data_IF_152334499724
#
_entry.id   IF_152334499724
#
_cell.length_a   1.000
_cell.length_b   1.000
_cell.length_c   1.000
_cell.angle_alpha   90.00
_cell.angle_beta   90.00
_cell.angle_gamma   90.00
#
_symmetry.space_group_name_H-M   'P 1'
#
loop_
_entity.id
_entity.type
_entity.pdbx_description
1 polymer ?
#
# COMPACT_ATOMS: atom_id res chain seq x y z
N UNK A 1 1.51 -4.15 -61.53
CA UNK A 1 2.38 -3.29 -60.52
C UNK A 1 2.85 -4.48 -59.58
N UNK A 2 4.22 -4.66 -60.50
CA UNK A 2 5.16 -5.96 -59.75
C UNK A 2 5.54 -5.15 -58.64
N UNK A 3 5.45 -5.93 -57.06
CA UNK A 3 6.25 -5.42 -56.07
C UNK A 3 7.79 -5.66 -56.49
N UNK A 4 8.43 -4.55 -56.17
CA UNK A 4 10.05 -5.10 -56.22
C UNK A 4 10.49 -6.02 -55.05
N UNK A 5 11.13 -7.23 -55.34
CA UNK A 5 11.55 -7.55 -53.70
C UNK A 5 12.37 -7.37 -53.03
N UNK A 6 13.69 -6.48 -53.83
CA UNK A 6 14.52 -5.89 -53.34
C UNK A 6 14.03 -4.98 -52.65
N UNK A 7 12.85 -3.89 -52.69
CA UNK A 7 12.43 -2.86 -51.80
C UNK A 7 11.80 -3.70 -50.49
N UNK A 8 10.87 -4.61 -51.08
CA UNK A 8 10.13 -5.27 -49.70
C UNK A 8 11.15 -5.51 -48.64
N UNK A 9 11.94 -6.89 -49.14
CA UNK A 9 13.53 -7.06 -47.68
C UNK A 9 13.57 -5.66 -47.15
N UNK A 10 14.04 -4.46 -47.86
CA UNK A 10 14.66 -3.68 -47.90
C UNK A 10 14.02 -2.67 -46.34
N UNK A 11 12.42 -2.88 -46.61
CA UNK A 11 11.72 -2.08 -45.30
C UNK A 11 12.04 -2.72 -44.23
N UNK A 12 11.79 -4.48 -44.37
CA UNK A 12 11.84 -5.38 -43.35
C UNK A 12 12.68 -5.17 -42.34
N UNK A 13 14.41 -5.18 -42.99
CA UNK A 13 15.12 -5.19 -42.68
C UNK A 13 15.43 -3.53 -41.70
N UNK A 14 14.98 -2.80 -41.99
CA UNK A 14 14.41 -1.55 -41.52
C UNK A 14 13.66 -1.27 -40.56
N UNK A 15 12.54 -2.13 -40.49
CA UNK A 15 12.12 -2.38 -39.42
C UNK A 15 12.01 -2.85 -38.28
N UNK A 16 12.77 -4.06 -38.50
CA UNK A 16 13.41 -5.06 -37.75
C UNK A 16 14.68 -4.14 -36.64
N UNK A 17 15.55 -3.52 -37.54
CA UNK A 17 16.47 -2.29 -36.69
C UNK A 17 15.51 -1.43 -35.92
N UNK A 18 14.74 -0.64 -36.06
CA UNK A 18 13.89 -0.51 -35.61
C UNK A 18 13.33 -0.97 -34.24
N UNK A 19 12.80 -1.70 -34.58
CA UNK A 19 12.36 -2.47 -33.50
C UNK A 19 13.20 -3.21 -32.49
N UNK A 20 14.25 -3.28 -33.01
CA UNK A 20 15.66 -3.70 -31.84
C UNK A 20 16.24 -2.49 -31.31
N UNK A 21 16.49 -1.68 -31.74
CA UNK A 21 16.39 -0.35 -30.90
C UNK A 21 15.57 0.35 -30.29
N UNK A 22 14.29 -0.13 -30.50
CA UNK A 22 13.82 0.08 -29.23
C UNK A 22 13.44 -0.70 -27.82
N UNK A 23 13.67 -1.87 -28.24
CA UNK A 23 13.68 -3.00 -27.45
C UNK A 23 15.59 -2.42 -26.37
N UNK A 24 16.01 -2.14 -26.95
CA UNK A 24 17.15 -2.07 -26.24
C UNK A 24 16.84 -1.23 -25.36
N UNK A 25 16.31 0.26 -26.24
CA UNK A 25 15.86 1.59 -25.17
C UNK A 25 15.22 1.52 -24.04
N UNK A 26 13.99 0.26 -24.05
CA UNK A 26 13.54 -0.44 -22.98
C UNK A 26 14.20 -0.81 -21.63
N UNK A 27 14.49 -2.30 -22.16
CA UNK A 27 15.54 -2.68 -21.50
C UNK A 27 17.19 -2.03 -20.79
N UNK A 28 17.31 -1.04 -21.22
CA UNK A 28 18.46 -0.02 -20.42
C UNK A 28 17.24 0.52 -19.51
N UNK A 29 16.07 1.12 -19.90
CA UNK A 29 15.34 1.56 -18.75
C UNK A 29 15.14 1.23 -17.54
N UNK A 30 14.78 -0.12 -18.00
CA UNK A 30 14.39 -0.78 -17.24
C UNK A 30 15.45 -1.96 -16.09
N UNK A 31 16.88 -1.42 -16.61
CA UNK A 31 17.72 -1.60 -15.86
C UNK A 31 18.91 -0.55 -15.17
N UNK A 32 18.21 1.07 -15.28
CA UNK A 32 18.23 1.71 -14.75
C UNK A 32 17.29 1.70 -13.62
N UNK A 33 16.45 1.81 -13.85
CA UNK A 33 14.83 1.67 -12.82
C UNK A 33 14.99 0.59 -11.51
N UNK A 34 15.79 -0.38 -11.98
CA UNK A 34 16.51 -1.65 -11.21
C UNK A 34 17.71 -1.16 -10.65
N UNK A 35 18.13 -0.78 -10.93
CA UNK A 35 19.58 0.58 -10.25
C UNK A 35 19.45 1.18 -9.15
N UNK A 36 18.44 1.88 -9.77
CA UNK A 36 17.78 3.17 -8.75
C UNK A 36 17.25 2.53 -7.26
N UNK A 37 16.49 1.52 -7.59
CA UNK A 37 15.53 0.46 -6.90
C UNK A 37 16.56 -0.19 -5.67
N UNK A 38 17.42 -0.93 -6.38
CA UNK A 38 18.39 -1.66 -5.60
C UNK A 38 19.17 -0.34 -5.02
N UNK A 39 19.77 1.08 -5.42
CA UNK A 39 20.41 1.83 -4.19
C UNK A 39 19.54 2.48 -3.36
N UNK A 40 17.96 2.90 -3.56
CA UNK A 40 17.43 3.00 -2.53
C UNK A 40 16.76 1.71 -1.52
N UNK A 41 16.77 0.77 -1.82
CA UNK A 41 16.73 -0.18 -1.14
C UNK A 41 17.42 -0.25 -0.03
N UNK A 42 19.50 -0.09 -0.32
CA UNK A 42 20.38 -0.07 0.88
C UNK A 42 20.16 1.48 1.55
N UNK A 43 19.49 2.29 1.31
CA UNK A 43 19.67 3.18 1.81
C UNK A 43 18.00 3.05 3.07
N UNK A 44 17.42 2.46 2.34
CA UNK A 44 15.50 2.56 3.24
C UNK A 44 16.31 0.74 4.33
N UNK A 45 17.00 0.39 4.01
CA UNK A 45 17.28 -1.00 4.87
C UNK A 45 18.80 -0.30 5.59
N UNK A 46 18.72 0.73 5.50
CA UNK A 46 20.18 0.93 6.65
C UNK A 46 19.50 2.04 7.45
N UNK A 47 18.20 2.23 7.26
CA UNK A 47 17.62 3.64 7.81
C UNK A 47 16.72 2.91 8.41
N UNK A 48 16.05 1.70 8.34
CA UNK A 48 15.86 0.91 9.32
C UNK A 48 16.56 0.16 10.18
N UNK A 49 17.21 -0.15 9.53
CA UNK A 49 18.58 -0.77 10.79
C UNK A 49 18.84 0.57 11.79
N UNK A 50 19.43 1.89 11.18
CA UNK A 50 19.90 2.87 11.91
C UNK A 50 18.90 3.24 13.23
N UNK A 51 16.86 3.28 12.87
CA UNK A 51 15.85 3.62 13.70
C UNK A 51 15.82 2.18 14.60
N UNK A 52 16.03 0.97 13.97
CA UNK A 52 15.71 0.10 15.09
C UNK A 52 16.52 -0.42 16.12
N UNK A 53 18.23 -0.04 15.55
CA UNK A 53 19.16 0.24 16.81
C UNK A 53 18.84 1.62 17.80
N UNK A 54 17.97 2.45 17.47
CA UNK A 54 17.73 3.66 18.09
C UNK A 54 16.23 3.11 18.95
N UNK A 55 15.70 2.56 19.14
CA UNK A 55 14.08 1.67 19.40
C UNK A 55 14.51 0.83 20.86
N UNK A 56 15.60 -0.21 20.02
CA UNK A 56 16.14 -1.03 21.06
C UNK A 56 15.95 -0.93 22.69
N UNK A 57 16.75 0.22 22.93
CA UNK A 57 16.59 0.86 24.74
C UNK A 57 15.39 0.82 24.97
N UNK A 58 14.16 1.20 24.33
CA UNK A 58 13.31 2.27 24.63
C UNK A 58 11.89 1.04 25.25
N UNK A 59 11.52 0.29 25.36
CA UNK A 59 10.64 -0.55 25.65
C UNK A 59 9.92 -0.87 26.65
N UNK A 60 9.26 0.30 27.26
CA UNK A 60 8.42 0.29 28.76
C UNK A 60 7.13 -0.21 28.38
N UNK A 61 6.46 -1.18 29.03
CA UNK A 61 5.74 -2.05 29.41
C UNK A 61 4.67 -0.77 29.71
N UNK A 62 3.72 -0.90 28.94
CA UNK A 62 2.47 0.44 29.86
C UNK A 62 1.49 0.21 28.87
N UNK A 63 -0.10 -0.25 29.45
CA UNK A 63 -0.91 -0.28 29.24
C UNK A 63 -1.81 0.08 27.92
N UNK A 64 -2.67 -0.83 27.33
CA UNK A 64 -3.66 0.24 26.35
C UNK A 64 -3.98 1.76 26.51
N UNK A 65 -3.86 2.23 25.20
CA UNK A 65 -4.10 3.82 25.15
C UNK A 65 -3.38 4.38 24.59
N UNK A 66 -3.20 5.05 23.22
CA UNK A 66 -2.01 5.80 23.18
C UNK A 66 -1.58 6.54 23.38
N UNK A 67 -0.48 6.79 24.52
CA UNK A 67 0.42 8.01 24.78
C UNK A 67 0.56 8.16 23.49
N UNK A 68 1.34 10.19 23.72
CA UNK A 68 1.64 10.76 22.39
C UNK A 68 3.07 10.42 22.02
N UNK A 69 4.04 9.24 23.09
CA UNK A 69 4.78 8.58 22.87
C UNK A 69 4.52 7.02 22.09
N UNK A 70 3.74 6.50 22.73
CA UNK A 70 2.70 5.10 21.41
C UNK A 70 2.52 5.48 20.57
N UNK A 71 2.08 6.46 20.05
CA UNK A 71 1.51 7.44 18.86
C UNK A 71 2.60 7.18 17.79
N UNK A 72 3.38 7.85 18.30
CA UNK A 72 5.09 8.13 17.47
C UNK A 72 5.40 6.83 16.59
N UNK A 73 5.64 5.77 18.36
CA UNK A 73 6.38 4.66 17.65
C UNK A 73 5.42 4.08 16.99
N UNK A 74 4.13 4.29 16.60
CA UNK A 74 3.52 3.22 15.45
C UNK A 74 3.76 3.81 14.18
N UNK A 75 3.73 5.27 14.30
CA UNK A 75 3.58 6.06 13.14
C UNK A 75 5.13 5.87 12.75
N UNK A 76 6.26 5.16 13.56
CA UNK A 76 7.50 5.11 12.98
C UNK A 76 7.64 3.61 12.83
N UNK A 77 7.08 2.63 13.14
CA UNK A 77 7.06 1.24 12.37
C UNK A 77 6.36 1.18 11.31
N UNK A 78 5.11 1.50 11.34
CA UNK A 78 3.94 1.98 9.85
C UNK A 78 4.70 2.73 9.04
N UNK A 79 5.49 3.73 9.52
CA UNK A 79 6.73 4.46 8.08
C UNK A 79 7.54 3.42 8.02
N UNK A 80 8.21 2.53 8.52
CA UNK A 80 9.35 1.40 8.28
C UNK A 80 8.54 0.86 7.51
N UNK A 81 7.48 -0.06 7.60
CA UNK A 81 6.52 -0.73 6.63
C UNK A 81 6.46 -0.19 5.21
N UNK A 82 5.73 1.25 5.14
CA UNK A 82 5.12 2.02 4.13
C UNK A 82 6.33 1.47 3.32
N UNK A 83 7.50 2.59 3.73
CA UNK A 83 9.15 2.10 2.67
C UNK A 83 8.96 1.00 2.48
N UNK A 84 8.93 0.06 3.22
CA UNK A 84 9.35 -1.65 2.63
C UNK A 84 8.41 -1.84 2.25
N UNK A 85 7.33 -1.50 1.58
CA UNK A 85 5.98 -1.86 0.87
C UNK A 85 6.21 -1.28 -0.93
N UNK A 86 6.51 0.02 -0.48
CA UNK A 86 6.66 0.95 -1.52
C UNK A 86 8.16 0.18 -2.71
N UNK A 87 8.99 -0.14 -1.83
CA UNK A 87 10.16 -0.87 -2.46
C UNK A 87 9.96 -2.36 -3.01
N UNK A 88 8.87 -3.16 -2.32
CA UNK A 88 8.83 -4.79 -2.88
C UNK A 88 7.74 -4.84 -3.59
N UNK A 89 6.76 -3.46 -3.52
CA UNK A 89 5.27 -3.78 -4.48
C UNK A 89 5.74 -2.81 -5.51
N UNK A 90 6.95 -3.49 -6.58
CA UNK A 90 7.29 -2.62 -7.89
C UNK A 90 6.03 -2.30 -8.41
N UNK A 91 6.14 -1.21 -9.37
CA UNK A 91 4.97 -0.52 -9.72
C UNK A 91 4.16 0.23 -9.09
N UNK A 92 4.16 0.53 -7.66
CA UNK A 92 3.54 1.60 -7.08
C UNK A 92 4.19 3.26 -6.75
N UNK A 93 3.56 3.98 -6.92
CA UNK A 93 3.70 5.43 -7.04
C UNK A 93 4.23 5.73 -5.71
N UNK A 94 2.85 5.77 -5.06
CA UNK A 94 2.79 6.00 -3.55
C UNK A 94 2.40 5.21 -2.84
N UNK A 95 2.36 4.65 -1.61
CA UNK A 95 1.73 3.83 -0.50
C UNK A 95 1.75 4.76 1.11
N UNK A 96 0.68 4.11 1.58
CA UNK A 96 0.30 4.71 3.25
C UNK A 96 -0.55 3.49 4.07
N UNK A 97 -0.51 3.57 4.79
CA UNK A 97 -1.16 2.81 6.22
C UNK A 97 -1.95 3.80 6.92
N UNK A 98 -3.05 3.42 6.77
CA UNK A 98 -4.62 4.18 7.30
C UNK A 98 -4.54 3.32 8.56
N UNK A 99 -5.07 3.81 9.84
CA UNK A 99 -5.55 3.56 11.46
C UNK A 99 -7.09 3.53 11.21
N UNK A 100 -7.51 2.93 11.54
CA UNK A 100 -8.76 3.01 12.03
C UNK A 100 -9.18 3.50 13.49
N UNK A 101 -10.01 4.51 14.14
CA UNK A 101 -10.18 4.60 15.61
C UNK A 101 -11.56 3.75 15.95
N UNK A 102 -11.10 2.91 16.82
CA UNK A 102 -12.73 2.16 17.05
C UNK A 102 -12.83 2.74 18.44
N UNK A 103 -12.59 2.91 19.35
CA UNK A 103 -12.88 3.58 20.49
C UNK A 103 -13.90 4.62 20.99
N UNK A 104 -14.34 5.56 20.12
CA UNK A 104 -14.67 6.62 20.58
C UNK A 104 -16.44 6.47 19.92
N UNK A 105 -17.41 7.04 20.85
CA UNK A 105 -19.06 6.83 20.90
C UNK A 105 -19.55 7.21 19.91
N UNK A 106 -18.72 7.40 18.55
CA UNK A 106 -19.36 8.13 17.24
C UNK A 106 -18.51 7.14 16.18
N UNK A 107 -18.96 7.38 14.91
CA UNK A 107 -18.82 6.89 13.81
C UNK A 107 -17.29 6.53 14.05
N UNK A 108 -16.61 5.35 13.12
CA UNK A 108 -15.53 4.92 13.14
C UNK A 108 -14.20 6.02 12.35
N UNK A 109 -13.56 6.80 12.61
CA UNK A 109 -12.42 7.46 11.98
C UNK A 109 -11.34 7.14 11.39
N UNK A 110 -11.34 7.39 10.40
CA UNK A 110 -9.71 7.00 9.34
C UNK A 110 -9.12 8.27 9.64
N UNK A 111 -7.71 7.44 9.78
CA UNK A 111 -6.43 8.42 9.83
C UNK A 111 -5.05 7.82 8.99
N UNK A 112 -4.36 8.41 8.06
CA UNK A 112 -2.62 8.12 7.58
C UNK A 112 -1.86 7.78 8.57
N UNK A 113 -1.57 7.18 9.06
CA UNK A 113 -0.69 7.19 9.65
C UNK A 113 0.71 7.27 9.66
N UNK A 114 0.88 6.58 8.47
CA UNK A 114 2.33 6.35 8.01
C UNK A 114 2.36 6.78 6.27
N UNK A 115 2.71 7.81 5.53
CA UNK A 115 2.74 7.57 4.04
C UNK A 115 3.93 7.72 3.08
N UNK A 116 3.97 7.73 1.68
CA UNK A 116 4.83 7.91 1.27
C UNK A 116 4.39 8.63 -0.16
N UNK A 117 5.11 9.38 -0.83
CA UNK A 117 4.30 10.66 -2.37
C UNK A 117 2.75 10.90 -1.89
N UNK A 118 2.00 11.15 -2.68
CA UNK A 118 0.57 11.48 -2.79
C UNK A 118 -0.22 10.56 -2.17
N UNK A 119 0.27 9.29 -1.71
CA UNK A 119 -0.84 8.44 -0.81
C UNK A 119 -1.78 8.98 0.05
N UNK A 120 -1.10 9.92 1.35
CA UNK A 120 -2.15 10.62 2.07
C UNK A 120 -2.82 12.01 1.93
N UNK A 121 -2.59 12.50 0.49
CA UNK A 121 -4.03 13.43 0.01
C UNK A 121 -5.12 12.49 -0.95
N UNK A 122 -4.74 11.15 -1.38
CA UNK A 122 -5.93 10.19 -1.57
C UNK A 122 -6.29 9.46 -0.41
N UNK A 123 -5.98 9.28 0.26
CA UNK A 123 -6.75 8.63 1.72
C UNK A 123 -7.40 9.64 1.90
N UNK A 124 -7.09 10.89 2.40
CA UNK A 124 -7.78 12.10 2.81
C UNK A 124 -9.20 12.49 1.85
N UNK A 125 -9.10 12.33 0.60
CA UNK A 125 -9.92 12.23 -0.37
C UNK A 125 -10.95 11.25 0.10
N UNK A 126 -10.40 9.83 -0.02
CA UNK A 126 -11.46 9.26 0.48
C UNK A 126 -12.24 9.10 1.87
N UNK A 127 -11.48 9.35 2.45
CA UNK A 127 -12.39 9.96 3.69
C UNK A 127 -13.15 10.80 3.69
N UNK A 128 -13.14 11.60 3.31
CA UNK A 128 -14.26 12.89 3.03
C UNK A 128 -15.11 12.59 2.10
N UNK A 129 -15.18 11.96 1.26
CA UNK A 129 -16.01 11.51 -0.02
C UNK A 129 -16.67 9.95 0.85
N UNK A 130 -16.28 9.73 1.87
CA UNK A 130 -16.74 8.33 2.19
C UNK A 130 -17.08 6.99 1.18
N UNK A 131 -16.49 7.13 0.12
CA UNK A 131 -16.23 5.78 -0.36
C UNK A 131 -14.30 5.71 -1.02
N UNK A 132 -13.98 4.52 -1.28
CA UNK A 132 -12.84 4.32 -2.26
C UNK A 132 -12.59 2.90 -1.71
N UNK A 133 -11.50 2.42 -2.09
CA UNK A 133 -10.76 1.70 -2.15
C UNK A 133 -10.22 0.77 -0.46
N UNK A 134 -9.68 1.73 -0.12
CA UNK A 134 -9.59 2.12 1.38
C UNK A 134 -10.55 1.73 2.70
N UNK A 135 -11.54 2.19 1.74
CA UNK A 135 -12.61 2.34 3.15
C UNK A 135 -13.39 1.38 2.68
N UNK A 136 -13.71 0.67 1.68
CA UNK A 136 -13.74 -0.89 1.05
C UNK A 136 -13.10 -1.84 1.80
N UNK A 137 -12.20 -1.70 1.99
CA UNK A 137 -11.11 -2.58 2.68
C UNK A 137 -11.28 -2.87 3.96
N UNK A 138 -11.33 -1.78 4.68
CA UNK A 138 -12.17 -1.48 6.20
C UNK A 138 -13.49 -2.14 6.30
N UNK A 139 -14.53 -2.39 5.26
CA UNK A 139 -15.82 -2.48 5.83
C UNK A 139 -16.17 -3.80 5.39
N UNK A 140 -15.43 -5.00 4.28
CA UNK A 140 -15.85 -5.52 3.61
C UNK A 140 -15.32 -6.69 4.60
N UNK A 141 -13.92 -7.03 4.78
CA UNK A 141 -13.77 -8.20 5.84
C UNK A 141 -12.26 -7.95 6.48
N UNK A 142 -12.13 -8.81 7.10
CA UNK A 142 -10.76 -8.84 8.06
C UNK A 142 -9.26 -8.43 7.09
N UNK A 143 -9.45 -9.33 6.11
CA UNK A 143 -8.35 -9.11 5.26
C UNK A 143 -8.87 -8.81 3.39
N UNK A 144 -10.22 -8.29 3.52
CA UNK A 144 -10.41 -8.21 2.22
C UNK A 144 -8.84 -6.83 1.23
N UNK A 145 -8.31 -7.89 -0.06
CA UNK A 145 -8.19 -6.78 -0.94
C UNK A 145 -9.22 -6.15 -1.53
N UNK A 146 -9.33 -4.82 -2.19
CA UNK A 146 -9.53 -4.05 -3.04
C UNK A 146 -8.96 -3.61 -3.97
N UNK A 147 -8.73 -3.91 -5.31
CA UNK A 147 -8.23 -3.11 -5.92
C UNK A 147 -9.24 -2.68 -7.27
N UNK A 148 -8.40 -1.49 -7.60
CA UNK A 148 -8.97 -0.72 -8.99
C UNK A 148 -7.76 -1.11 -9.83
N UNK A 149 -8.36 -1.43 -11.07
CA UNK A 149 -7.27 -1.80 -12.09
C UNK A 149 -7.11 -0.68 -13.26
N UNK A 150 -8.11 0.14 -13.19
CA UNK A 150 -8.51 1.48 -13.95
C UNK A 150 -9.30 2.59 -13.11
N UNK A 151 -8.84 3.07 -12.62
CA UNK A 151 -9.81 4.44 -12.02
C UNK A 151 -10.36 5.16 -13.00
N UNK A 152 -9.80 5.39 -14.11
CA UNK A 152 -10.54 6.44 -15.15
C UNK A 152 -11.27 4.86 -15.82
N UNK A 153 -11.85 4.19 -15.49
CA UNK A 153 -12.40 2.72 -16.19
C UNK A 153 -13.82 3.03 -15.40
N UNK A 154 -14.83 3.15 -16.25
CA UNK A 154 -16.61 2.98 -16.10
C UNK A 154 -16.72 1.71 -14.67
N UNK A 155 -15.90 0.92 -14.56
CA UNK A 155 -16.06 -0.11 -13.28
C UNK A 155 -16.27 0.72 -12.11
N UNK A 156 -14.91 1.39 -11.70
CA UNK A 156 -14.28 2.02 -10.96
C UNK A 156 -15.35 3.78 -10.74
N UNK A 157 -15.94 4.02 -11.58
CA UNK A 157 -16.84 5.24 -12.03
C UNK A 157 -17.99 4.51 -10.88
N UNK A 158 -18.61 3.38 -11.64
CA UNK A 158 -20.13 2.85 -11.11
C UNK A 158 -19.67 2.58 -9.57
N UNK A 159 -18.63 2.41 -9.23
CA UNK A 159 -18.53 1.58 -7.19
C UNK A 159 -18.24 2.81 -7.05
N UNK A 160 -17.24 4.07 -7.30
CA UNK A 160 -16.58 5.28 -6.67
C UNK A 160 -16.84 6.33 -7.25
N UNK A 161 -17.95 6.75 -7.36
CA UNK A 161 -18.71 7.83 -8.44
C UNK A 161 -17.98 8.98 -8.09
N UNK A 162 -17.67 9.80 -7.00
CA UNK A 162 -17.32 11.04 -6.27
C UNK A 162 -15.66 10.86 -6.55
N UNK A 163 -15.17 9.86 -6.03
CA UNK A 163 -13.63 9.41 -5.42
C UNK A 163 -12.70 9.17 -7.32
N UNK A 164 -13.11 9.12 -8.07
CA UNK A 164 -12.80 8.91 -9.59
C UNK A 164 -12.21 10.02 -9.96
N UNK A 165 -12.96 11.39 -10.39
CA UNK A 165 -12.82 12.44 -10.77
C UNK A 165 -11.46 13.18 -9.89
N UNK A 166 -11.69 13.30 -8.27
CA UNK A 166 -10.50 13.55 -7.57
C UNK A 166 -9.09 12.68 -7.94
N UNK A 167 -9.18 11.19 -8.10
CA UNK A 167 -7.99 10.44 -8.25
C UNK A 167 -7.19 10.58 -9.37
N UNK A 168 -8.13 11.00 -10.82
CA UNK A 168 -7.56 11.84 -11.63
C UNK A 168 -6.93 12.82 -11.51
N UNK A 169 -7.35 13.98 -11.22
CA UNK A 169 -6.93 15.33 -10.85
C UNK A 169 -5.36 14.73 -9.92
N UNK A 170 -5.31 14.08 -9.36
CA UNK A 170 -4.28 13.75 -8.41
C UNK A 170 -3.19 12.81 -9.22
N UNK A 171 -3.57 12.17 -10.15
CA UNK A 171 -2.63 11.66 -11.46
C UNK A 171 -2.77 10.26 -10.95
N UNK A 172 -4.22 9.96 -9.99
CA UNK A 172 -3.81 8.10 -9.66
C UNK A 172 -4.78 7.64 -10.87
N UNK A 173 -4.21 6.48 -11.15
CA UNK A 173 -4.82 5.49 -12.44
C UNK A 173 -4.92 3.59 -12.01
N UNK A 174 -4.37 3.36 -10.69
CA UNK A 174 -4.75 2.22 -10.16
C UNK A 174 -4.63 2.45 -8.59
N UNK A 175 -5.21 1.81 -8.00
CA UNK A 175 -5.66 1.53 -6.71
C UNK A 175 -5.27 0.13 -5.76
N UNK A 176 -4.71 -0.28 -4.90
CA UNK A 176 -5.18 -1.53 -3.92
C UNK A 176 -4.67 -1.26 -2.62
N UNK A 177 -5.82 -1.33 -1.96
CA UNK A 177 -5.70 -1.30 -0.80
C UNK A 177 -6.17 -3.06 0.19
N UNK A 178 -5.04 -3.31 1.08
CA UNK A 178 -5.66 -4.27 1.86
C UNK A 178 -6.01 -4.20 3.16
N UNK A 179 -6.98 -4.72 4.04
CA UNK A 179 -7.10 -4.63 5.30
C UNK A 179 -5.97 -5.54 6.17
N UNK A 180 -6.01 -4.91 7.33
CA UNK A 180 -4.75 -4.80 8.38
C UNK A 180 -5.83 -5.78 9.18
N UNK A 181 -5.85 -6.93 9.35
CA UNK A 181 -6.62 -8.00 10.22
C UNK A 181 -6.10 -7.99 11.45
N UNK A 182 -6.99 -7.94 12.39
CA UNK A 182 -6.57 -8.77 13.65
C UNK A 182 -5.86 -9.95 13.86
N UNK A 183 -4.31 -9.94 14.39
CA UNK A 183 -3.38 -11.21 14.49
C UNK A 183 -4.00 -12.48 15.66
N UNK A 184 -4.18 -11.93 16.58
CA UNK A 184 -4.63 -12.40 17.94
C UNK A 184 -5.81 -13.32 18.10
N UNK A 185 -6.50 -13.93 17.92
CA UNK A 185 -7.75 -14.81 18.62
C UNK A 185 -7.93 -14.34 19.23
N UNK A 186 -8.73 -13.17 19.71
CA UNK A 186 -9.34 -12.99 21.20
C UNK A 186 -9.97 -14.17 21.49
N UNK A 187 -9.68 -15.11 22.33
CA UNK A 187 -11.46 -15.30 22.93
C UNK A 187 -11.76 -14.08 24.03
N UNK A 188 -12.82 -13.88 23.22
CA UNK A 188 -14.17 -13.50 24.25
C UNK A 188 -14.11 -11.58 23.43
N UNK A 189 -13.59 -11.55 22.23
CA UNK A 189 -13.50 -10.31 21.67
C UNK A 189 -14.96 -10.59 20.18
N UNK A 190 -15.76 -10.39 20.08
CA UNK A 190 -16.77 -9.97 19.23
C UNK A 190 -16.60 -9.99 17.79
N UNK A 191 -16.91 -10.98 17.08
CA UNK A 191 -16.60 -11.37 15.59
C UNK A 191 -16.81 -10.19 14.63
N UNK A 192 -17.44 -9.67 15.32
CA UNK A 192 -18.31 -7.88 14.85
C UNK A 192 -17.26 -7.19 14.88
N UNK A 193 -15.58 -7.04 14.94
CA UNK A 193 -14.45 -5.94 14.80
C UNK A 193 -14.62 -5.98 13.36
N UNK A 194 -14.32 -4.31 13.15
CA UNK A 194 -13.58 -3.75 11.89
C UNK A 194 -11.95 -4.03 11.90
N UNK A 195 -11.55 -4.19 10.62
CA UNK A 195 -10.05 -4.33 10.55
C UNK A 195 -9.30 -3.16 11.38
N UNK A 196 -8.00 -3.13 11.67
CA UNK A 196 -7.56 -2.36 12.32
C UNK A 196 -7.04 -1.02 11.50
N UNK A 197 -7.03 -1.03 10.39
CA UNK A 197 -6.46 -0.11 9.33
C UNK A 197 -6.73 -0.91 8.14
N UNK A 198 -5.89 0.09 6.96
CA UNK A 198 -5.69 -0.72 5.96
C UNK A 198 -4.06 -0.46 5.14
N UNK A 199 -3.37 -1.31 4.69
CA UNK A 199 -2.08 -1.04 3.88
C UNK A 199 -3.18 -0.70 2.35
N UNK A 200 -2.40 0.45 1.62
CA UNK A 200 -2.96 1.19 0.31
C UNK A 200 -1.58 1.37 -0.51
N UNK A 201 -1.92 1.37 -1.56
CA UNK A 201 -0.79 1.68 -2.90
C UNK A 201 -1.54 2.27 -3.97
N UNK A 202 -0.93 3.10 -4.31
CA UNK A 202 -1.50 3.54 -5.48
C UNK A 202 -0.58 3.59 -7.07
N UNK A 203 -0.86 3.90 -8.07
CA UNK A 203 -0.01 4.23 -9.05
C UNK A 203 -0.69 5.18 -10.34
N UNK A 204 0.05 5.69 -10.64
CA UNK A 204 -0.52 6.53 -12.29
C UNK A 204 -0.17 5.64 -13.38
N UNK A 205 0.08 4.98 -13.54
CA UNK A 205 -0.60 3.55 -14.48
C UNK A 205 -1.90 2.96 -14.07
N UNK A 206 -2.29 2.34 -15.37
CA UNK A 206 -3.31 1.36 -15.35
C UNK A 206 -3.14 0.25 -14.94
N UNK A 207 -3.95 -1.04 -14.39
CA UNK A 207 -3.25 -2.25 -14.28
C UNK A 207 -1.87 -2.41 -13.89
N UNK A 208 -1.25 -1.38 -12.65
CA UNK A 208 -0.08 -1.57 -12.03
C UNK A 208 -0.08 -2.61 -10.65
N UNK A 209 -1.24 -3.41 -10.18
CA UNK A 209 -1.29 -4.11 -9.26
C UNK A 209 -1.27 -5.87 -9.66
N UNK A 210 -0.51 -6.46 -10.19
CA UNK A 210 -0.93 -7.66 -10.80
C UNK A 210 -1.11 -8.81 -9.66
N UNK A 211 -1.98 -10.18 -10.11
CA UNK A 211 -2.04 -11.35 -8.56
C UNK A 211 -0.49 -11.11 -7.78
N UNK A 212 0.26 -11.21 -8.28
CA UNK A 212 1.90 -11.27 -7.37
C UNK A 212 1.69 -10.14 -6.87
N UNK A 213 1.37 -8.66 -7.19
CA UNK A 213 1.35 -7.86 -6.06
C UNK A 213 0.52 -7.93 -4.95
N UNK A 214 -0.42 -7.97 -5.49
CA UNK A 214 -1.37 -8.27 -4.62
C UNK A 214 -1.06 -9.44 -3.32
N UNK A 215 -0.57 -10.62 -3.64
CA UNK A 215 -0.27 -11.31 -2.90
C UNK A 215 1.04 -10.46 -2.27
N UNK A 216 2.01 -9.96 -2.23
CA UNK A 216 2.98 -9.24 -1.50
C UNK A 216 2.32 -8.08 -1.05
N UNK A 217 1.60 -7.38 -1.58
CA UNK A 217 0.21 -6.70 -0.71
C UNK A 217 -0.22 -7.01 1.31
N UNK A 218 -1.03 -8.35 0.44
CA UNK A 218 -1.53 -9.07 1.22
C UNK A 218 -0.22 -9.73 2.41
N UNK A 219 0.46 -10.09 2.25
CA UNK A 219 1.72 -10.55 3.59
C UNK A 219 2.02 -9.39 3.88
N UNK A 220 2.59 -8.04 3.10
CA UNK A 220 2.68 -6.82 4.15
C UNK A 220 2.08 -6.40 5.18
N UNK A 221 0.72 -6.61 5.01
CA UNK A 221 -0.58 -5.93 5.31
C UNK A 221 -0.70 -6.74 7.00
N UNK A 222 -0.65 -8.27 6.56
CA UNK A 222 -0.61 -9.22 7.66
C UNK A 222 0.68 -8.88 8.37
N UNK A 223 1.75 -8.66 7.84
CA UNK A 223 3.06 -8.61 8.77
C UNK A 223 3.28 -6.87 9.64
N UNK A 224 2.30 -5.92 8.99
CA UNK A 224 2.04 -4.87 9.40
C UNK A 224 0.62 -5.06 10.77
N UNK A 225 -0.35 -5.45 10.77
CA UNK A 225 -1.43 -6.18 11.33
C UNK A 225 -0.67 -6.71 12.32
N UNK A 226 0.44 -7.54 12.14
CA UNK A 226 0.85 -8.50 13.86
C UNK A 226 2.08 -7.85 14.26
N UNK A 227 2.55 -6.67 13.98
CA UNK A 227 3.68 -5.51 14.31
C UNK A 227 2.55 -4.67 14.91
N UNK A 228 1.37 -4.10 14.59
CA UNK A 228 0.19 -3.59 15.30
C UNK A 228 -0.07 -4.35 16.34
N UNK A 229 -0.56 -5.57 16.57
CA UNK A 229 -0.97 -6.11 17.41
C UNK A 229 -0.47 -6.55 18.95
N UNK A 230 0.86 -6.88 18.04
CA UNK A 230 1.86 -7.34 18.89
C UNK A 230 2.21 -6.56 20.11
N UNK A 231 1.19 -4.73 20.03
CA UNK A 231 1.55 -3.80 21.20
C UNK A 231 0.36 -3.78 22.23
N UNK A 232 -0.22 -4.23 21.94
CA UNK A 232 -1.59 -4.48 23.37
C UNK A 232 -0.84 -5.23 24.23
N UNK A 233 -0.91 -4.77 25.54
CA UNK A 233 -0.14 -5.70 26.71
C UNK A 233 -1.37 -7.04 26.93
N UNK A 234 -0.60 -7.62 26.99
CA UNK A 234 -1.34 -8.93 27.91
C UNK A 234 -2.16 -8.51 29.07
N UNK A 235 -3.15 -8.89 28.61
CA UNK A 235 -3.79 -8.78 29.92
C UNK A 235 -4.11 -10.20 31.01
N UNK A 236 -3.35 -8.97 31.88
CA UNK A 236 -3.06 -10.26 33.08
C UNK A 236 -4.75 -10.56 33.81
N UNK A 237 -4.97 -11.70 33.38
CA UNK A 237 -6.31 -12.64 34.65
C UNK A 237 -5.87 -12.40 35.93
N UNK A 238 -6.64 -11.35 36.41
CA UNK A 238 -7.22 -11.42 37.82
C UNK A 238 -8.28 -12.44 38.13
N UNK A 239 -7.97 -13.86 38.50
CA UNK A 239 -8.90 -14.67 38.85
C UNK A 239 -8.86 -13.75 39.84
N UNK A 240 -9.60 -13.13 41.08
CA UNK A 240 -9.83 -12.21 42.29
C UNK A 240 -11.49 -11.90 42.57
N UNK A 241 -12.00 -12.61 43.09
CA UNK A 241 -12.48 -13.66 44.18
C UNK A 241 -13.71 -14.00 44.98
#
# INVERSE_FOLDING_TARGET
>A
MSSDPGRELALRCAQTRVQVADSRHLMARARERTQAQAHYARSVAARAEAQADRHANGWSAAHGLPSHRGRRADADVLGGIVEAAAYLVASCDSVSATTVDQLGEHRPSWRTAAATGGAATVDEAQYELGEGPCLDAVELDMLAAVSADDLAGSEARRIWPRLVPVAADLGVRSALSVGLPWTAMRVGVHPERQPLGALNFYAAAPHAFDRCRQHRATLLACWAAALMSGREPAEIRRVSG
#
